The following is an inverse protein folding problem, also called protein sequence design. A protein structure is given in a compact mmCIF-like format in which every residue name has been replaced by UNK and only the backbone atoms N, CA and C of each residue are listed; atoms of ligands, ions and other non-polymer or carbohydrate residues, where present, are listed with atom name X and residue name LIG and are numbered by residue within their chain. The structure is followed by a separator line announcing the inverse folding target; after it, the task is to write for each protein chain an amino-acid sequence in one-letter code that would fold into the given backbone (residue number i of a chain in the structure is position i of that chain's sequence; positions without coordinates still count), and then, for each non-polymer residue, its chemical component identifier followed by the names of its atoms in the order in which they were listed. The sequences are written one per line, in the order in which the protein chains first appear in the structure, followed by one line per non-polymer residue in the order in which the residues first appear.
data_IF_150293128003
#
_entry.id   IF_150293128003
#
_cell.length_a   1.000
_cell.length_b   1.000
_cell.length_c   1.000
_cell.angle_alpha   90.00
_cell.angle_beta   90.00
_cell.angle_gamma   90.00
#
_symmetry.space_group_name_H-M   'P 1'
#
loop_
_entity.id
_entity.type
_entity.pdbx_description
1 polymer ?
#
# COMPACT_ATOMS: atom_id res chain seq x y z
N UNK A 1 -31.92 19.03 -28.67
CA UNK A 1 -32.69 17.66 -28.17
C UNK A 1 -32.34 16.41 -28.26
N UNK A 2 -32.91 15.45 -27.43
CA UNK A 2 -32.24 14.20 -27.50
C UNK A 2 -31.86 13.42 -25.99
N UNK A 3 -33.10 13.79 -25.68
CA UNK A 3 -33.81 12.79 -24.66
C UNK A 3 -32.98 12.18 -23.48
N UNK A 4 -32.59 12.64 -22.24
CA UNK A 4 -32.32 11.69 -20.99
C UNK A 4 -33.67 11.11 -20.64
N UNK A 5 -33.34 9.43 -20.48
CA UNK A 5 -34.01 8.32 -20.65
C UNK A 5 -33.80 7.81 -19.19
N UNK A 6 -34.49 8.40 -18.04
CA UNK A 6 -34.44 7.89 -16.85
C UNK A 6 -35.09 6.32 -16.86
N UNK A 7 -34.44 5.15 -16.42
CA UNK A 7 -34.86 3.97 -16.83
C UNK A 7 -35.66 3.91 -15.36
N UNK A 8 -37.21 3.13 -15.51
CA UNK A 8 -37.98 2.65 -14.75
C UNK A 8 -37.60 1.85 -13.39
N UNK A 9 -37.12 2.44 -12.44
CA UNK A 9 -36.91 2.01 -11.28
C UNK A 9 -38.06 1.22 -10.74
N UNK A 10 -38.31 0.03 -10.54
CA UNK A 10 -39.02 -0.80 -9.90
C UNK A 10 -39.26 -0.54 -8.26
N UNK A 11 -40.78 -0.50 -7.81
CA UNK A 11 -41.05 -0.22 -6.22
C UNK A 11 -40.08 -1.27 -5.19
N UNK A 12 -40.32 -1.12 -4.06
CA UNK A 12 -39.30 -1.55 -2.93
C UNK A 12 -39.90 -2.63 -2.93
N UNK A 13 -41.36 -2.82 -3.60
CA UNK A 13 -41.72 -4.41 -3.26
C UNK A 13 -41.60 -4.86 -4.79
N UNK A 14 -41.20 -4.51 -5.61
CA UNK A 14 -41.19 -5.06 -7.18
C UNK A 14 -39.65 -6.02 -7.63
N UNK A 15 -40.08 -7.10 -8.17
CA UNK A 15 -38.71 -7.55 -8.60
C UNK A 15 -38.53 -7.30 -10.42
N UNK A 16 -37.53 -7.20 -10.49
CA UNK A 16 -36.92 -6.57 -12.31
C UNK A 16 -37.16 -7.73 -13.23
N UNK A 17 -37.71 -8.25 -13.73
CA UNK A 17 -37.50 -9.11 -15.07
C UNK A 17 -36.44 -9.14 -15.69
N UNK A 18 -35.89 -9.68 -16.48
CA UNK A 18 -34.90 -9.36 -17.44
C UNK A 18 -34.96 -8.86 -18.71
N UNK A 19 -36.86 -8.51 -18.91
CA UNK A 19 -37.24 -7.97 -20.00
C UNK A 19 -37.53 -6.66 -19.62
N UNK A 20 -37.12 -6.00 -18.20
CA UNK A 20 -37.37 -4.99 -17.41
C UNK A 20 -38.82 -4.68 -17.16
N UNK A 21 -39.99 -5.62 -17.21
CA UNK A 21 -40.81 -5.35 -16.81
C UNK A 21 -40.75 -5.44 -14.82
N UNK A 22 -41.34 -5.02 -14.14
CA UNK A 22 -41.55 -4.91 -12.82
C UNK A 22 -43.00 -5.43 -12.25
N UNK A 23 -42.46 -7.18 -11.51
CA UNK A 23 -43.43 -7.56 -10.78
C UNK A 23 -43.80 -7.72 -9.24
N UNK A 24 -44.77 -8.19 -8.55
CA UNK A 24 -44.38 -8.16 -7.47
C UNK A 24 -43.26 -9.18 -6.73
N UNK A 25 -42.36 -8.46 -5.74
CA UNK A 25 -41.29 -9.45 -4.96
C UNK A 25 -42.16 -10.22 -4.52
N UNK A 26 -43.42 -10.70 -4.21
CA UNK A 26 -43.69 -12.01 -3.52
C UNK A 26 -43.92 -12.82 -4.93
N UNK A 27 -43.71 -12.53 -6.54
CA UNK A 27 -43.96 -13.57 -7.29
C UNK A 27 -42.74 -13.71 -7.67
N UNK A 28 -41.82 -13.91 -6.91
CA UNK A 28 -40.36 -14.80 -7.12
C UNK A 28 -40.53 -15.89 -6.62
N UNK A 29 -40.65 -16.97 -7.79
CA UNK A 29 -40.37 -18.15 -7.32
C UNK A 29 -41.46 -18.86 -6.72
N UNK A 30 -42.76 -18.36 -7.19
CA UNK A 30 -43.87 -19.16 -6.79
C UNK A 30 -44.73 -19.35 -7.33
N UNK A 31 -44.07 -19.81 -8.82
CA UNK A 31 -44.58 -21.50 -9.70
C UNK A 31 -45.64 -20.58 -10.54
N UNK A 32 -45.82 -19.64 -10.54
CA UNK A 32 -46.55 -18.94 -12.00
C UNK A 32 -45.36 -18.05 -12.56
N UNK A 33 -45.61 -18.25 -14.08
CA UNK A 33 -44.95 -17.27 -14.72
C UNK A 33 -45.26 -15.78 -15.36
N UNK A 34 -45.03 -14.79 -13.87
CA UNK A 34 -45.17 -13.33 -14.09
C UNK A 34 -44.53 -13.18 -15.08
N UNK A 35 -42.65 -13.08 -14.82
CA UNK A 35 -41.92 -12.65 -15.72
C UNK A 35 -42.64 -13.04 -17.55
N UNK A 36 -42.07 -12.37 -18.52
CA UNK A 36 -42.64 -12.68 -19.98
C UNK A 36 -41.39 -13.96 -20.32
N UNK A 37 -40.32 -13.89 -19.82
CA UNK A 37 -39.00 -14.19 -19.57
C UNK A 37 -38.68 -15.45 -18.88
N UNK A 38 -39.46 -15.64 -18.07
CA UNK A 38 -39.78 -16.66 -17.26
C UNK A 38 -38.60 -16.24 -16.23
N UNK A 39 -38.14 -15.00 -16.02
CA UNK A 39 -37.09 -14.93 -15.25
C UNK A 39 -36.91 -14.54 -13.44
N UNK A 40 -38.43 -14.77 -13.15
CA UNK A 40 -38.65 -14.94 -12.24
C UNK A 40 -38.51 -16.12 -11.04
N UNK A 41 -39.38 -17.08 -12.49
CA UNK A 41 -38.81 -18.63 -12.27
C UNK A 41 -37.63 -19.48 -12.28
N UNK A 42 -36.78 -18.74 -12.79
CA UNK A 42 -35.32 -19.26 -12.82
C UNK A 42 -34.32 -18.81 -12.07
N UNK A 43 -33.23 -19.79 -11.40
CA UNK A 43 -32.49 -19.93 -10.62
C UNK A 43 -33.21 -19.85 -9.52
N UNK A 44 -34.45 -20.14 -9.13
CA UNK A 44 -34.62 -20.61 -7.53
C UNK A 44 -33.81 -21.86 -7.17
N UNK A 45 -32.64 -20.84 -5.87
CA UNK A 45 -32.02 -22.37 -5.90
C UNK A 45 -32.50 -22.58 -4.42
N UNK A 46 -33.49 -23.75 -4.40
CA UNK A 46 -34.11 -24.41 -3.56
C UNK A 46 -34.41 -25.48 -3.96
N UNK A 47 -33.75 -26.51 -2.82
CA UNK A 47 -33.79 -28.01 -2.64
C UNK A 47 -35.52 -28.25 -2.77
N UNK A 48 -35.46 -29.21 -3.90
CA UNK A 48 -36.91 -29.84 -4.36
C UNK A 48 -36.83 -30.85 -3.15
N UNK A 49 -37.17 -30.30 -1.84
CA UNK A 49 -37.92 -30.91 -0.72
C UNK A 49 -39.29 -29.89 -0.58
N UNK A 50 -40.17 -31.02 -0.80
CA UNK A 50 -41.56 -29.80 -1.02
C UNK A 50 -41.82 -28.66 0.42
N UNK A 51 -41.75 -27.78 0.53
CA UNK A 51 -42.63 -26.62 1.32
C UNK A 51 -43.79 -26.69 0.50
N UNK A 52 -44.95 -26.81 1.97
CA UNK A 52 -46.44 -27.00 1.64
C UNK A 52 -46.90 -25.27 1.52
N UNK A 53 -46.33 -24.42 2.59
CA UNK A 53 -46.54 -22.99 2.41
C UNK A 53 -45.37 -22.28 2.00
N UNK A 54 -46.27 -21.09 1.63
CA UNK A 54 -44.99 -19.68 0.97
C UNK A 54 -43.64 -19.55 1.70
N UNK A 55 -42.87 -18.49 1.19
CA UNK A 55 -41.67 -18.65 1.92
C UNK A 55 -42.00 -17.27 3.43
N UNK A 56 -43.12 -16.51 3.05
CA UNK A 56 -43.78 -15.80 4.08
C UNK A 56 -44.90 -16.32 4.78
N UNK A 57 -45.11 -17.73 5.15
CA UNK A 57 -46.08 -18.45 6.17
C UNK A 57 -45.60 -19.34 7.01
N UNK A 58 -46.63 -19.51 7.87
CA UNK A 58 -46.11 -20.89 8.55
C UNK A 58 -46.82 -21.91 8.34
N UNK A 59 -46.16 -23.14 8.89
CA UNK A 59 -47.10 -24.20 8.63
C UNK A 59 -47.49 -24.74 10.04
N UNK A 60 -48.68 -24.76 10.05
CA UNK A 60 -49.54 -25.49 11.55
C UNK A 60 -48.92 -26.75 11.27
N UNK A 61 -48.91 -27.43 12.77
CA UNK A 61 -48.21 -28.45 13.09
C UNK A 61 -49.62 -29.99 12.33
N UNK A 62 -51.26 -29.38 12.67
CA UNK A 62 -52.30 -30.26 12.31
C UNK A 62 -52.84 -29.48 11.20
N UNK A 63 -53.49 -30.37 9.93
CA UNK A 63 -54.39 -30.24 8.89
C UNK A 63 -53.72 -29.04 8.16
N UNK A 64 -52.09 -29.25 7.74
CA UNK A 64 -51.42 -28.31 6.95
C UNK A 64 -52.33 -27.20 6.60
N UNK A 65 -52.64 -26.19 7.20
CA UNK A 65 -52.66 -25.14 7.08
C UNK A 65 -51.56 -23.93 7.43
N UNK A 66 -51.75 -23.23 6.40
CA UNK A 66 -50.68 -21.77 6.05
C UNK A 66 -50.63 -21.00 6.86
N UNK A 67 -50.61 -20.28 7.44
CA UNK A 67 -50.99 -18.67 8.12
C UNK A 67 -49.89 -18.35 7.66
N UNK A 68 -50.38 -16.88 7.45
CA UNK A 68 -48.94 -15.22 7.44
C UNK A 68 -48.11 -15.52 8.42
N UNK A 69 -46.20 -15.95 8.56
CA UNK A 69 -45.52 -15.54 9.54
C UNK A 69 -45.75 -14.35 10.76
N UNK A 70 -46.26 -13.36 10.63
CA UNK A 70 -47.06 -12.21 11.59
C UNK A 70 -48.14 -12.69 12.10
N UNK A 71 -48.84 -13.70 12.51
CA UNK A 71 -49.83 -14.52 13.55
C UNK A 71 -48.95 -15.11 14.07
N UNK A 72 -48.05 -15.79 14.12
CA UNK A 72 -47.12 -16.69 15.06
C UNK A 72 -46.77 -16.02 16.09
N UNK A 73 -47.30 -16.67 17.01
CA UNK A 73 -46.62 -15.67 18.63
C UNK A 73 -47.80 -14.38 18.40
N UNK A 74 -48.42 -14.03 17.95
CA UNK A 74 -49.65 -12.69 18.26
C UNK A 74 -50.21 -12.43 19.49
N UNK A 75 -50.45 -13.57 20.37
CA UNK A 75 -51.36 -13.74 21.12
C UNK A 75 -53.01 -13.95 20.98
N UNK A 76 -53.24 -14.70 19.85
CA UNK A 76 -54.53 -15.06 18.97
C UNK A 76 -54.42 -16.70 18.05
N UNK A 77 -55.17 -17.13 17.96
CA UNK A 77 -55.20 -19.10 17.25
C UNK A 77 -55.82 -18.87 16.66
N UNK A 78 -55.32 -19.06 15.28
CA UNK A 78 -55.20 -18.62 14.20
C UNK A 78 -54.92 -20.22 13.13
N UNK A 79 -54.09 -20.60 13.92
CA UNK A 79 -54.04 -22.06 13.61
C UNK A 79 -55.11 -23.27 14.09
N UNK A 80 -55.77 -24.36 13.65
CA UNK A 80 -56.80 -24.99 14.01
C UNK A 80 -56.75 -26.19 15.51
N UNK A 81 -55.32 -25.80 15.68
CA UNK A 81 -54.67 -26.74 16.48
C UNK A 81 -53.86 -25.55 17.43
N UNK A 82 -53.89 -24.52 17.46
CA UNK A 82 -53.48 -23.73 18.49
C UNK A 82 -51.27 -24.10 18.09
N UNK A 83 -51.10 -24.19 16.95
CA UNK A 83 -49.41 -24.48 17.05
C UNK A 83 -48.47 -23.16 16.97
N UNK A 84 -49.83 -22.13 16.51
CA UNK A 84 -49.14 -20.90 16.17
C UNK A 84 -48.58 -20.28 17.62
N UNK A 85 -49.20 -20.51 18.76
CA UNK A 85 -49.06 -19.45 19.94
C UNK A 85 -48.43 -20.64 20.89
N UNK A 86 -47.72 -21.71 20.53
CA UNK A 86 -47.27 -22.85 21.43
C UNK A 86 -45.49 -22.56 21.48
N UNK A 87 -44.19 -22.49 22.36
CA UNK A 87 -43.12 -22.26 22.22
C UNK A 87 -42.94 -21.18 22.09
N UNK A 88 -43.57 -20.21 21.87
CA UNK A 88 -42.87 -18.60 21.51
C UNK A 88 -42.20 -18.40 22.52
N UNK A 89 -40.70 -17.72 21.84
CA UNK A 89 -39.80 -17.40 22.72
C UNK A 89 -39.22 -15.77 22.01
N UNK A 90 -38.93 -14.77 23.17
CA UNK A 90 -38.10 -13.30 22.39
C UNK A 90 -36.64 -13.64 21.69
N UNK A 91 -36.53 -12.85 20.90
CA UNK A 91 -35.16 -12.95 20.52
C UNK A 91 -33.94 -12.56 21.05
N UNK A 92 -33.03 -13.59 20.82
CA UNK A 92 -31.40 -13.60 21.22
C UNK A 92 -30.62 -13.77 20.29
N UNK A 93 -29.45 -12.98 20.53
CA UNK A 93 -28.10 -12.59 19.52
C UNK A 93 -27.43 -13.85 20.34
N UNK A 94 -27.38 -14.92 19.39
CA UNK A 94 -26.15 -15.98 19.89
C UNK A 94 -24.94 -16.05 18.97
N UNK A 95 -25.10 -15.38 17.92
CA UNK A 95 -23.70 -14.52 17.07
C UNK A 95 -23.48 -13.07 16.79
N UNK A 96 -23.18 -12.41 17.91
CA UNK A 96 -22.55 -11.27 17.72
C UNK A 96 -21.68 -10.99 16.45
N UNK A 97 -21.73 -9.60 15.61
CA UNK A 97 -20.32 -9.51 14.93
C UNK A 97 -19.71 -8.91 15.47
N UNK A 98 -18.25 -8.96 14.29
CA UNK A 98 -16.59 -8.73 15.12
C UNK A 98 -17.07 -6.71 15.78
N UNK A 99 -16.38 -6.83 17.03
CA UNK A 99 -16.45 -5.56 17.46
C UNK A 99 -16.17 -4.56 16.90
N UNK A 100 -14.79 -4.79 16.02
CA UNK A 100 -13.87 -3.85 15.71
C UNK A 100 -13.51 -4.59 13.84
N UNK A 101 -13.71 -3.97 12.91
CA UNK A 101 -13.11 -4.27 11.43
C UNK A 101 -12.06 -3.35 11.09
N UNK A 102 -11.13 -3.52 10.51
CA UNK A 102 -9.61 -2.38 9.65
C UNK A 102 -9.87 -3.06 8.20
N UNK A 103 -10.56 -2.18 7.75
CA UNK A 103 -10.38 -2.29 5.54
C UNK A 103 -9.61 -1.61 5.42
N UNK A 104 -9.19 -1.71 4.61
CA UNK A 104 -8.65 -0.79 3.26
C UNK A 104 -9.70 -0.09 1.96
N UNK A 105 -9.83 1.12 1.92
CA UNK A 105 -10.07 1.27 1.27
C UNK A 105 -10.12 0.52 -0.23
N UNK A 106 -11.25 0.34 -0.58
CA UNK A 106 -11.71 -0.97 -2.13
C UNK A 106 -11.87 -2.03 -1.51
N UNK A 107 -11.79 -2.74 -0.44
CA UNK A 107 -11.89 -4.15 0.42
C UNK A 107 -13.46 -4.13 0.99
N UNK A 108 -14.34 -5.24 0.31
CA UNK A 108 -15.22 -5.95 0.98
C UNK A 108 -15.45 -5.74 2.43
N UNK A 109 -16.53 -4.91 3.00
CA UNK A 109 -17.21 -5.30 4.25
C UNK A 109 -18.45 -6.76 4.34
N UNK A 110 -17.96 -7.54 5.36
CA UNK A 110 -19.02 -8.72 5.42
C UNK A 110 -19.04 -9.06 6.71
N UNK A 111 -20.22 -8.28 7.54
CA UNK A 111 -20.55 -8.83 8.56
C UNK A 111 -21.92 -10.01 8.69
N UNK A 112 -22.07 -10.31 9.62
CA UNK A 112 -22.72 -12.17 10.07
C UNK A 112 -22.80 -11.29 11.66
N UNK A 113 -24.54 -11.68 11.52
CA UNK A 113 -25.43 -11.65 12.52
C UNK A 113 -26.29 -12.85 12.92
N UNK A 114 -26.19 -13.41 13.85
CA UNK A 114 -27.18 -14.70 14.42
C UNK A 114 -27.57 -14.89 15.55
N UNK A 115 -29.31 -14.77 15.30
CA UNK A 115 -30.25 -14.67 16.68
C UNK A 115 -31.45 -15.88 16.34
N UNK A 116 -31.88 -15.93 17.43
CA UNK A 116 -32.80 -17.74 17.34
C UNK A 116 -33.91 -16.82 18.50
N UNK A 117 -35.26 -17.12 18.31
CA UNK A 117 -35.75 -16.80 18.62
C UNK A 117 -37.56 -18.00 18.39
N UNK A 118 -38.51 -17.58 18.20
CA UNK A 118 -39.67 -17.89 18.16
C UNK A 118 -41.00 -17.11 17.97
N UNK A 119 -41.42 -16.63 16.90
CA UNK A 119 -40.72 -16.73 15.37
C UNK A 119 -39.11 -16.16 15.27
N UNK A 120 -38.72 -17.21 14.29
CA UNK A 120 -37.40 -17.16 14.10
C UNK A 120 -37.27 -15.55 13.13
N UNK A 121 -36.08 -14.72 14.00
CA UNK A 121 -35.74 -13.29 13.95
C UNK A 121 -35.48 -13.02 12.67
N UNK A 122 -35.82 -11.94 12.35
CA UNK A 122 -35.71 -11.26 11.20
C UNK A 122 -34.79 -9.82 11.81
N UNK A 123 -33.40 -10.65 11.04
CA UNK A 123 -32.04 -9.42 11.42
C UNK A 123 -32.19 -7.96 10.45
N UNK A 124 -32.08 -7.07 10.84
CA UNK A 124 -31.78 -5.28 10.54
C UNK A 124 -30.87 -4.88 10.55
N UNK A 125 -29.90 -4.28 9.63
CA UNK A 125 -28.82 -3.30 9.75
C UNK A 125 -28.92 -1.82 9.69
N UNK A 126 -28.27 -1.31 10.72
CA UNK A 126 -27.80 0.01 10.50
C UNK A 126 -26.92 0.25 10.38
N UNK A 127 -26.40 1.53 10.13
CA UNK A 127 -25.18 2.11 9.75
C UNK A 127 -25.61 3.52 10.97
N UNK A 128 -24.94 3.86 11.74
CA UNK A 128 -24.80 5.11 12.35
C UNK A 128 -26.23 5.32 12.72
N UNK A 129 -27.12 5.09 13.14
CA UNK A 129 -28.35 4.52 13.20
C UNK A 129 -28.59 5.29 12.32
N UNK A 130 -28.70 4.95 11.20
CA UNK A 130 -29.59 5.19 9.82
C UNK A 130 -29.48 4.00 9.15
N UNK A 131 -30.01 3.73 7.83
CA UNK A 131 -30.03 2.99 6.55
C UNK A 131 -28.67 2.80 5.89
N UNK A 132 -28.21 1.61 5.92
CA UNK A 132 -27.65 1.19 5.42
C UNK A 132 -27.09 1.87 3.89
N UNK A 133 -26.23 1.89 3.73
CA UNK A 133 -25.17 2.80 2.56
C UNK A 133 -26.17 1.79 1.27
N UNK A 134 -26.85 2.45 0.12
CA UNK A 134 -27.71 1.94 -0.95
C UNK A 134 -26.45 0.82 -1.61
N UNK A 135 -25.38 1.18 -1.33
CA UNK A 135 -24.09 0.10 -2.25
C UNK A 135 -24.18 -1.31 -1.65
N UNK A 136 -24.73 -1.30 -0.33
CA UNK A 136 -24.97 -2.37 0.78
C UNK A 136 -25.83 -3.71 0.15
N UNK A 137 -25.77 -5.17 -0.03
CA UNK A 137 -26.82 -5.71 0.45
C UNK A 137 -26.83 -6.04 1.75
N UNK A 138 -28.09 -6.34 2.27
CA UNK A 138 -28.54 -7.28 3.33
C UNK A 138 -29.12 -8.01 2.89
N UNK A 139 -28.92 -9.35 3.55
CA UNK A 139 -30.09 -10.72 3.90
C UNK A 139 -30.08 -11.16 5.22
N UNK A 140 -31.53 -11.67 5.61
CA UNK A 140 -31.94 -12.15 6.67
C UNK A 140 -31.98 -13.95 6.17
N UNK A 141 -31.52 -14.68 6.71
CA UNK A 141 -32.15 -16.15 6.22
C UNK A 141 -31.77 -17.03 7.42
N UNK A 142 -33.27 -17.51 7.64
CA UNK A 142 -32.73 -18.62 9.11
C UNK A 142 -32.98 -17.37 10.02
N UNK A 143 -32.80 -16.26 10.49
CA UNK A 143 -31.96 -16.21 11.65
C UNK A 143 -30.77 -15.30 11.79
N UNK A 144 -29.96 -15.11 10.55
CA UNK A 144 -28.74 -14.81 10.24
C UNK A 144 -29.04 -13.82 9.52
N UNK A 145 -28.51 -12.81 9.62
CA UNK A 145 -28.50 -11.58 9.04
C UNK A 145 -27.36 -11.25 8.42
N UNK A 146 -27.07 -11.10 7.12
CA UNK A 146 -25.84 -10.65 6.10
C UNK A 146 -25.81 -8.87 5.52
N UNK A 147 -24.44 -8.90 6.32
CA UNK A 147 -24.20 -7.32 5.97
C UNK A 147 -22.86 -7.51 4.62
N UNK A 148 -23.09 -7.26 3.23
CA UNK A 148 -22.51 -6.92 2.26
C UNK A 148 -21.89 -5.84 1.82
N UNK A 149 -21.27 -4.86 1.83
CA UNK A 149 -20.48 -4.00 1.38
C UNK A 149 -19.76 -4.14 0.26
N UNK A 150 -19.47 -3.91 -0.86
CA UNK A 150 -18.70 -4.22 -1.59
C UNK A 150 -17.88 -2.33 -2.06
N UNK A 151 -16.53 -2.63 -1.99
CA UNK A 151 -15.78 -1.51 -2.03
C UNK A 151 -15.65 -0.33 -1.60
N UNK A 152 -15.19 -0.23 -0.17
CA UNK A 152 -15.68 -0.06 0.85
C UNK A 152 -14.65 1.52 0.78
N UNK A 153 -14.80 2.97 1.36
CA UNK A 153 -14.57 4.37 1.38
C UNK A 153 -14.51 4.65 2.44
N UNK A 154 -13.25 5.60 2.69
CA UNK A 154 -12.94 6.36 4.01
C UNK A 154 -15.06 7.36 4.35
N UNK A 155 -15.81 7.58 3.58
CA UNK A 155 -16.77 7.89 4.21
C UNK A 155 -18.14 6.93 4.32
N UNK A 156 -17.47 5.47 4.14
CA UNK A 156 -18.45 4.41 4.69
C UNK A 156 -18.02 3.71 5.72
N UNK A 157 -16.93 4.38 6.54
CA UNK A 157 -16.24 4.28 8.13
C UNK A 157 -17.53 4.87 9.53
N UNK A 158 -17.75 3.85 10.44
CA UNK A 158 -18.68 3.93 11.49
C UNK A 158 -19.43 3.03 12.06
N UNK A 159 -20.04 3.02 12.74
CA UNK A 159 -20.60 1.89 13.73
C UNK A 159 -21.88 1.36 12.79
N UNK A 160 -21.38 -0.05 12.88
CA UNK A 160 -22.57 -0.79 12.60
C UNK A 160 -22.94 -1.71 13.52
N UNK A 161 -24.52 -1.52 13.32
CA UNK A 161 -25.71 -2.32 14.57
C UNK A 161 -26.50 -3.26 13.80
N UNK A 162 -26.07 -4.61 14.07
CA UNK A 162 -27.10 -6.00 13.75
C UNK A 162 -28.58 -5.49 15.46
N UNK A 163 -29.71 -5.33 14.79
CA UNK A 163 -30.97 -5.69 15.23
C UNK A 163 -31.44 -6.74 14.84
N UNK A 164 -32.06 -7.74 15.75
CA UNK A 164 -32.72 -9.07 15.86
C UNK A 164 -34.43 -8.60 16.46
N UNK A 165 -35.17 -9.07 15.42
CA UNK A 165 -36.61 -8.72 15.51
C UNK A 165 -37.91 -10.21 15.01
N UNK A 166 -38.56 -10.22 16.30
CA UNK A 166 -39.72 -11.19 15.84
C UNK A 166 -41.17 -10.30 16.52
N UNK A 167 -42.08 -11.06 15.96
CA UNK A 167 -43.61 -10.46 16.89
C UNK A 167 -43.85 -10.33 18.49
N UNK A 168 -42.49 -10.63 19.36
CA UNK A 168 -42.49 -11.43 20.56
C UNK A 168 -41.82 -9.97 21.01
N UNK A 169 -40.59 -9.29 20.51
CA UNK A 169 -39.45 -8.53 20.45
C UNK A 169 -38.20 -8.10 19.57
N UNK A 170 -37.48 -7.43 20.12
CA UNK A 170 -36.58 -7.18 18.76
C UNK A 170 -35.18 -6.63 20.46
N UNK A 171 -33.91 -6.85 19.87
CA UNK A 171 -32.50 -6.78 20.88
C UNK A 171 -31.71 -6.17 19.86
N UNK A 172 -30.71 -5.34 19.85
CA UNK A 172 -29.66 -4.98 19.11
C UNK A 172 -28.26 -6.15 19.86
N UNK A 173 -27.71 -6.16 19.05
CA UNK A 173 -26.21 -6.16 19.33
C UNK A 173 -25.23 -5.57 19.99
N UNK A 174 -24.54 -6.14 20.58
CA UNK A 174 -23.97 -5.18 21.71
C UNK A 174 -22.37 -5.88 22.13
N UNK A 175 -21.29 -5.16 22.05
CA UNK A 175 -21.25 -3.83 20.96
C UNK A 175 -21.38 -3.61 19.85
N UNK A 176 -21.95 -2.38 19.71
CA UNK A 176 -21.57 -1.84 17.86
C UNK A 176 -20.67 -2.19 17.10
N UNK A 177 -20.38 -2.79 15.63
CA UNK A 177 -18.99 -2.90 14.94
C UNK A 177 -18.69 -1.88 14.74
N UNK A 178 -17.39 -1.37 14.84
CA UNK A 178 -16.90 -0.21 14.62
C UNK A 178 -16.08 -0.84 13.39
N UNK A 179 -16.26 -0.06 12.18
CA UNK A 179 -15.99 -0.37 11.10
C UNK A 179 -14.45 0.52 10.46
N UNK A 180 -13.41 0.53 10.46
CA UNK A 180 -12.69 1.18 10.38
C UNK A 180 -11.89 1.15 9.28
N UNK A 181 -11.81 2.30 8.28
CA UNK A 181 -11.62 2.26 6.93
C UNK A 181 -10.27 2.98 6.29
N UNK A 182 -9.21 2.21 6.01
CA UNK A 182 -7.68 2.93 6.21
C UNK A 182 -7.33 3.30 4.78
N UNK A 183 -6.66 4.53 4.26
CA UNK A 183 -6.52 4.98 2.93
C UNK A 183 -5.56 3.72 2.47
N UNK A 184 -5.49 3.09 1.55
CA UNK A 184 -4.27 2.46 0.99
C UNK A 184 -3.23 2.49 0.85
N UNK A 185 -2.06 2.12 2.32
CA UNK A 185 -0.51 2.19 2.21
C UNK A 185 -0.20 2.25 0.11
N UNK A 186 -0.43 2.40 -0.06
CA UNK A 186 -0.01 2.80 -1.95
C UNK A 186 1.29 1.53 -2.11
N UNK A 187 2.07 1.33 -1.18
CA UNK A 187 3.36 0.23 -1.33
C UNK A 187 3.53 -0.50 -0.56
N UNK A 188 3.45 -1.87 -1.60
CA UNK A 188 3.26 -2.84 -1.53
C UNK A 188 4.81 -3.94 0.07
N UNK A 189 4.99 -4.93 0.30
CA UNK A 189 5.35 -5.39 0.80
C UNK A 189 6.80 -5.41 0.82
N UNK A 190 7.76 -5.02 1.22
CA UNK A 190 9.20 -4.90 0.84
C UNK A 190 9.64 -3.58 -0.08
N UNK A 191 8.70 -2.66 0.19
CA UNK A 191 8.86 -0.85 -0.37
C UNK A 191 7.95 -0.12 0.91
N UNK A 192 8.23 1.45 0.86
CA UNK A 192 7.72 2.00 1.66
C UNK A 192 7.71 3.63 0.73
N UNK A 193 7.12 4.20 1.17
CA UNK A 193 6.96 5.75 0.89
C UNK A 193 5.63 6.07 1.35
N UNK A 194 5.51 6.78 2.58
CA UNK A 194 4.45 7.32 3.23
C UNK A 194 3.52 8.95 2.14
N UNK A 195 4.05 9.74 1.47
CA UNK A 195 3.67 10.30 0.58
C UNK A 195 3.41 9.71 -0.81
N UNK A 196 3.36 8.35 -1.33
CA UNK A 196 3.35 7.48 -2.51
C UNK A 196 1.97 7.87 -3.18
N UNK A 197 1.66 8.81 -4.30
CA UNK A 197 -0.10 8.70 -4.44
C UNK A 197 -0.19 7.26 -5.27
N UNK A 198 0.79 6.96 -5.88
CA UNK A 198 0.63 5.18 -6.82
C UNK A 198 1.74 4.73 -6.56
N UNK A 199 1.68 3.46 -6.89
CA UNK A 199 2.84 2.50 -6.66
C UNK A 199 4.38 2.53 -7.22
N UNK A 200 4.29 3.18 -8.03
CA UNK A 200 5.51 3.83 -8.65
C UNK A 200 6.55 4.81 -8.14
N UNK A 201 5.80 5.37 -7.11
CA UNK A 201 6.62 6.35 -5.96
C UNK A 201 7.16 5.48 -5.01
N UNK A 202 7.06 4.39 -4.87
CA UNK A 202 7.46 3.34 -3.78
C UNK A 202 8.61 3.27 -4.05
N UNK A 203 9.58 2.99 -2.98
CA UNK A 203 10.71 3.03 -2.55
C UNK A 203 11.36 1.56 -2.34
N UNK A 204 11.90 0.92 -2.49
CA UNK A 204 12.17 -0.86 -1.92
C UNK A 204 13.02 -0.84 -1.14
N UNK A 205 12.66 -1.41 -0.12
CA UNK A 205 13.76 -1.75 1.34
C UNK A 205 14.71 -2.00 0.91
N UNK A 206 15.76 -1.50 1.73
CA UNK A 206 17.04 -1.61 2.00
C UNK A 206 17.29 -2.11 3.45
N UNK A 207 17.07 -3.18 3.73
CA UNK A 207 17.81 -3.66 5.22
C UNK A 207 18.69 -4.81 5.50
N UNK A 208 19.84 -4.17 4.09
CA UNK A 208 21.07 -5.13 4.76
C UNK A 208 20.60 -7.02 4.64
N UNK A 209 19.45 -7.53 4.04
CA UNK A 209 19.20 -8.82 4.32
C UNK A 209 18.28 -9.08 5.35
N UNK A 210 18.51 -8.42 6.52
CA UNK A 210 17.69 -8.55 7.90
C UNK A 210 15.87 -8.61 8.12
N UNK A 211 15.31 -8.03 6.53
CA UNK A 211 14.09 -7.68 6.86
C UNK A 211 13.58 -6.79 5.65
N UNK A 212 12.25 -7.01 5.18
CA UNK A 212 11.80 -6.57 4.46
C UNK A 212 10.51 -5.87 4.13
N UNK A 213 10.07 -5.89 5.91
CA UNK A 213 9.22 -4.95 6.22
C UNK A 213 10.25 -3.67 7.51
N UNK A 214 9.97 -2.35 6.34
CA UNK A 214 10.30 -0.89 6.53
C UNK A 214 9.94 0.07 6.34
N UNK A 215 10.04 1.31 7.34
CA UNK A 215 9.22 2.25 7.44
C UNK A 215 10.19 3.93 6.85
N UNK A 216 9.62 4.91 6.94
CA UNK A 216 10.29 6.17 6.76
C UNK A 216 11.30 6.77 8.12
N UNK A 217 12.57 6.70 8.03
CA UNK A 217 13.00 7.04 8.98
C UNK A 217 13.20 8.65 9.47
N UNK A 218 12.56 8.96 10.97
CA UNK A 218 12.54 10.40 10.91
C UNK A 218 13.73 11.05 11.61
N UNK A 219 14.84 10.66 11.06
CA UNK A 219 16.24 10.90 11.30
C UNK A 219 16.68 12.27 10.78
N UNK A 220 17.04 13.26 11.27
CA UNK A 220 17.43 14.74 10.97
C UNK A 220 18.92 14.18 10.29
N UNK A 221 19.09 14.71 9.23
CA UNK A 221 20.36 14.98 8.53
C UNK A 221 21.45 15.42 9.85
N UNK A 222 22.38 14.86 10.08
CA UNK A 222 23.74 15.74 11.13
C UNK A 222 24.61 16.11 10.32
N UNK A 223 25.14 17.14 10.06
CA UNK A 223 25.70 17.41 9.35
C UNK A 223 27.15 17.46 9.90
N UNK A 224 27.83 16.18 9.28
CA UNK A 224 28.83 16.31 10.70
C UNK A 224 30.31 16.72 9.60
N UNK A 225 30.67 17.80 10.17
CA UNK A 225 32.13 18.87 9.88
C UNK A 225 33.42 17.98 10.13
N UNK A 226 33.34 17.25 8.98
CA UNK A 226 34.44 16.46 8.81
C UNK A 226 35.72 17.30 8.44
N UNK A 227 36.97 17.32 9.42
CA UNK A 227 38.08 18.26 8.86
C UNK A 227 38.87 17.28 8.64
N UNK A 228 39.24 17.27 7.07
CA UNK A 228 39.92 16.06 6.55
C UNK A 228 41.31 16.52 6.69
N UNK A 229 42.00 15.44 7.39
CA UNK A 229 42.89 15.14 7.93
C UNK A 229 43.79 14.53 6.75
N UNK A 230 44.39 15.29 5.60
CA UNK A 230 44.53 14.41 4.21
C UNK A 230 45.85 14.35 4.58
N UNK A 231 45.96 13.04 4.77
CA UNK A 231 47.58 12.18 5.32
C UNK A 231 48.23 11.72 4.16
N UNK A 232 47.41 11.72 2.96
CA UNK A 232 48.37 11.04 1.82
C UNK A 232 47.90 11.42 0.38
N UNK A 233 49.09 12.01 -0.99
CA UNK A 233 48.33 12.30 -1.95
C UNK A 233 49.02 11.48 -2.78
N UNK A 234 48.01 10.60 -3.69
CA UNK A 234 48.33 9.37 -4.38
C UNK A 234 47.65 9.68 -6.02
N UNK A 235 48.66 9.56 -7.14
CA UNK A 235 48.78 9.83 -8.44
C UNK A 235 47.74 8.53 -8.91
N UNK A 236 46.74 9.16 -9.51
CA UNK A 236 45.81 7.27 -10.48
C UNK A 236 45.93 7.82 -11.43
N UNK A 237 46.34 6.87 -12.60
CA UNK A 237 47.23 6.86 -13.54
C UNK A 237 45.79 6.53 -14.61
N UNK A 238 45.09 7.48 -15.80
CA UNK A 238 43.91 6.99 -16.47
C UNK A 238 44.65 6.97 -17.79
N UNK A 239 44.59 5.53 -18.24
CA UNK A 239 45.10 5.36 -19.12
C UNK A 239 43.99 5.48 -20.47
N UNK A 240 43.72 6.19 -21.59
CA UNK A 240 43.20 6.05 -22.22
C UNK A 240 43.30 5.01 -23.42
N UNK A 241 42.20 3.81 -23.16
CA UNK A 241 42.64 2.42 -24.43
C UNK A 241 42.09 2.94 -25.68
N UNK A 242 42.54 3.22 -27.02
CA UNK A 242 42.46 3.76 -28.42
C UNK A 242 40.97 3.10 -28.74
N UNK A 243 40.66 1.92 -28.26
CA UNK A 243 39.34 0.54 -28.51
C UNK A 243 38.58 0.69 -27.58
N UNK A 244 37.62 1.77 -27.73
CA UNK A 244 36.35 1.55 -27.24
C UNK A 244 36.17 1.63 -25.56
N UNK A 245 37.23 1.44 -24.39
CA UNK A 245 36.63 1.38 -23.18
C UNK A 245 37.97 2.23 -22.20
N UNK A 246 37.76 3.29 -21.79
CA UNK A 246 38.46 4.20 -20.63
C UNK A 246 38.49 3.12 -19.62
N UNK A 247 39.61 2.52 -19.46
CA UNK A 247 40.06 1.72 -18.64
C UNK A 247 40.87 2.02 -17.69
N UNK A 248 40.41 2.48 -16.06
CA UNK A 248 41.19 3.47 -15.10
C UNK A 248 42.16 2.07 -14.70
N UNK A 249 43.63 2.77 -14.39
CA UNK A 249 44.36 1.54 -13.77
C UNK A 249 44.85 2.39 -12.64
N UNK A 250 44.96 2.01 -11.56
CA UNK A 250 45.25 2.46 -10.11
C UNK A 250 47.02 2.59 -9.97
N UNK A 251 47.91 3.01 -10.82
CA UNK A 251 49.07 3.06 -10.36
C UNK A 251 48.96 4.33 -9.57
N UNK A 252 49.64 3.39 -7.71
CA UNK A 252 49.94 3.92 -6.76
C UNK A 252 51.30 4.40 -6.69
N UNK A 253 51.28 6.01 -7.21
CA UNK A 253 52.64 7.13 -6.70
C UNK A 253 52.40 7.39 -5.16
N UNK A 254 53.29 7.07 -3.80
CA UNK A 254 53.47 7.87 -2.72
C UNK A 254 54.05 9.02 -2.70
N UNK A 255 53.24 10.45 -2.31
CA UNK A 255 53.96 10.97 -1.87
C UNK A 255 53.71 11.60 -0.65
N UNK A 256 54.96 12.00 0.28
CA UNK A 256 54.72 12.11 1.93
C UNK A 256 54.46 14.01 1.59
N UNK A 257 53.39 14.33 3.08
CA UNK A 257 52.98 15.67 2.98
C UNK A 257 53.36 16.26 4.29
N UNK A 258 53.83 18.01 3.86
CA UNK A 258 54.19 18.53 5.25
C UNK A 258 53.01 19.74 4.64
N UNK A 259 52.46 19.99 6.17
CA UNK A 259 51.77 21.54 6.33
C UNK A 259 50.84 21.61 5.50
N UNK A 260 49.58 20.36 5.16
CA UNK A 260 48.42 21.17 4.19
C UNK A 260 48.54 22.00 2.93
N UNK A 261 49.61 22.87 2.41
CA UNK A 261 49.96 23.39 1.20
C UNK A 261 50.65 22.27 0.14
N UNK A 262 49.90 21.78 -0.84
CA UNK A 262 50.54 21.22 -1.97
C UNK A 262 50.91 22.55 -3.33
N UNK A 263 52.07 22.80 -3.32
CA UNK A 263 52.54 23.52 -4.71
C UNK A 263 53.32 22.98 -5.56
N UNK A 264 53.22 22.41 -5.90
CA UNK A 264 54.13 21.83 -6.89
C UNK A 264 54.44 22.39 -8.19
N UNK A 265 55.75 22.99 -8.99
CA UNK A 265 55.92 23.62 -9.63
C UNK A 265 56.34 22.97 -11.30
N UNK A 266 56.05 21.69 -11.47
CA UNK A 266 56.31 21.11 -12.47
C UNK A 266 56.30 19.66 -13.13
N UNK A 267 55.37 19.06 -12.95
CA UNK A 267 55.76 17.00 -13.24
C UNK A 267 56.24 17.48 -14.36
N UNK A 268 57.60 16.85 -14.21
CA UNK A 268 58.36 16.50 -15.49
C UNK A 268 57.82 15.43 -16.01
N UNK A 269 57.50 15.44 -17.54
CA UNK A 269 56.76 13.70 -17.95
C UNK A 269 55.83 13.68 -17.46
N UNK A 270 54.50 14.19 -17.01
CA UNK A 270 53.47 14.07 -16.88
C UNK A 270 52.61 13.86 -18.61
N UNK A 271 52.39 12.82 -18.86
CA UNK A 271 51.63 12.89 -20.34
C UNK A 271 50.33 13.61 -20.41
N UNK A 272 49.53 14.13 -21.06
CA UNK A 272 48.11 14.93 -20.78
C UNK A 272 46.60 13.90 -20.47
N UNK A 273 46.62 13.15 -20.01
CA UNK A 273 45.71 12.46 -19.06
C UNK A 273 45.83 11.98 -17.66
N UNK A 274 47.38 12.25 -17.19
CA UNK A 274 47.39 11.63 -15.86
C UNK A 274 46.52 12.96 -14.69
N UNK A 275 45.92 12.11 -13.57
CA UNK A 275 45.25 13.27 -12.68
C UNK A 275 45.28 12.40 -11.33
N UNK A 276 45.18 13.58 -10.79
CA UNK A 276 45.74 13.97 -9.24
C UNK A 276 44.94 13.95 -8.36
N UNK A 277 44.86 12.56 -7.42
CA UNK A 277 43.51 12.32 -6.30
C UNK A 277 44.27 12.58 -5.16
N UNK A 278 43.64 13.80 -4.27
CA UNK A 278 43.43 13.73 -2.90
C UNK A 278 42.92 12.43 -2.16
N UNK A 279 43.63 11.90 -1.27
CA UNK A 279 43.63 10.93 -0.53
C UNK A 279 43.46 10.71 0.58
N UNK A 280 42.43 10.19 1.49
CA UNK A 280 42.11 10.45 2.81
C UNK A 280 42.24 9.03 3.83
N UNK A 281 43.38 8.90 4.02
CA UNK A 281 43.40 7.29 4.84
C UNK A 281 42.73 6.86 5.69
N UNK A 282 42.66 8.04 7.10
CA UNK A 282 42.80 8.42 8.67
C UNK A 282 41.40 8.71 8.94
N UNK A 283 40.32 9.61 8.62
CA UNK A 283 39.79 10.31 9.25
C UNK A 283 38.11 10.22 8.33
N UNK A 284 38.04 9.43 7.28
CA UNK A 284 36.96 9.08 6.86
C UNK A 284 36.39 7.57 6.93
N UNK A 285 36.59 6.97 7.81
CA UNK A 285 36.86 5.31 7.59
C UNK A 285 35.38 4.90 8.66
N UNK A 286 34.43 4.19 7.90
CA UNK A 286 33.35 3.82 8.77
C UNK A 286 32.02 4.03 8.33
N UNK A 287 30.90 3.93 9.05
CA UNK A 287 29.30 4.14 8.49
C UNK A 287 29.25 5.40 8.36
N UNK A 288 28.73 5.64 7.02
CA UNK A 288 28.08 7.57 6.94
C UNK A 288 26.86 6.65 6.02
N UNK A 289 25.81 5.46 6.53
CA UNK A 289 25.41 5.35 5.91
C UNK A 289 23.87 6.61 6.31
N UNK A 290 23.74 7.39 7.52
CA UNK A 290 23.24 8.18 7.59
C UNK A 290 23.26 9.40 6.59
N UNK A 291 24.25 9.57 6.06
CA UNK A 291 24.59 10.65 5.05
C UNK A 291 23.79 10.43 3.93
N UNK A 292 23.25 9.43 3.64
CA UNK A 292 22.48 8.69 2.28
C UNK A 292 21.52 10.07 2.06
N UNK A 293 21.13 10.42 0.90
CA UNK A 293 20.28 11.76 0.88
C UNK A 293 20.64 12.94 1.29
N UNK A 294 22.24 13.17 1.84
CA UNK A 294 22.71 14.42 2.02
C UNK A 294 23.72 14.69 1.18
N UNK A 295 24.88 15.67 1.45
CA UNK A 295 25.67 16.25 0.64
C UNK A 295 27.10 16.52 1.08
N UNK A 296 27.90 16.05 0.22
CA UNK A 296 29.27 16.32 0.72
C UNK A 296 29.59 17.56 0.28
N UNK A 297 30.26 18.44 0.90
CA UNK A 297 30.82 19.97 0.98
C UNK A 297 32.16 19.94 1.16
N UNK A 298 33.19 20.59 0.19
CA UNK A 298 34.59 21.10 0.03
C UNK A 298 34.62 22.25 -0.64
N UNK A 299 36.11 22.66 -0.25
CA UNK A 299 36.42 24.01 -1.07
C UNK A 299 37.39 23.60 -2.16
N UNK A 300 37.82 24.49 -2.80
CA UNK A 300 39.10 23.20 -4.14
C UNK A 300 39.28 25.24 -4.36
N UNK A 301 40.85 25.42 -4.42
CA UNK A 301 41.66 26.33 -5.33
C UNK A 301 42.67 26.01 -6.46
N UNK A 302 42.13 26.03 -7.45
CA UNK A 302 42.70 25.98 -8.52
C UNK A 302 43.97 27.47 -8.93
N UNK A 303 44.96 27.25 -9.25
CA UNK A 303 46.23 28.13 -9.70
C UNK A 303 46.41 28.91 -10.68
N UNK A 304 45.88 27.46 -11.70
CA UNK A 304 45.64 27.99 -13.22
C UNK A 304 44.70 27.52 -13.86
N UNK A 305 44.47 28.13 -15.34
CA UNK A 305 43.43 27.19 -15.96
C UNK A 305 43.25 26.35 -16.71
N UNK A 306 42.59 25.17 -15.92
CA UNK A 306 42.84 24.02 -16.26
C UNK A 306 41.51 23.26 -17.41
N UNK A 307 42.06 22.73 -18.54
CA UNK A 307 40.42 22.24 -19.17
C UNK A 307 40.35 20.88 -18.20
N UNK A 308 39.18 21.02 -18.12
CA UNK A 308 38.59 19.92 -17.51
C UNK A 308 38.24 18.29 -18.48
N UNK A 309 39.12 17.09 -18.27
CA UNK A 309 39.18 16.02 -18.59
C UNK A 309 38.17 15.66 -17.99
N UNK A 310 36.88 14.78 -18.71
CA UNK A 310 35.30 14.20 -18.27
C UNK A 310 35.94 12.99 -17.35
N UNK A 311 36.48 13.05 -16.12
CA UNK A 311 36.88 12.02 -15.29
C UNK A 311 35.90 12.56 -14.19
N UNK A 312 36.23 11.28 -13.08
CA UNK A 312 35.68 11.13 -11.51
C UNK A 312 36.52 12.46 -11.19
N UNK A 313 35.38 13.35 -10.09
CA UNK A 313 35.80 14.17 -9.39
C UNK A 313 35.65 14.20 -7.97
N UNK A 314 34.95 13.00 -7.54
CA UNK A 314 35.26 12.09 -6.05
C UNK A 314 35.06 10.71 -7.13
N UNK A 315 35.93 10.12 -5.76
CA UNK A 315 35.81 8.40 -6.00
C UNK A 315 35.43 8.17 -4.92
N UNK A 316 34.36 6.96 -4.61
CA UNK A 316 34.08 6.49 -2.87
C UNK A 316 34.71 4.50 -2.97
N UNK A 317 35.59 4.18 -2.00
CA UNK A 317 36.01 2.99 -2.03
C UNK A 317 35.26 2.37 -0.46
N UNK A 318 34.43 1.39 -0.99
CA UNK A 318 33.60 0.70 -0.21
C UNK A 318 32.99 -0.59 0.00
N UNK A 319 33.21 -1.44 0.97
CA UNK A 319 32.14 -2.66 0.70
C UNK A 319 32.79 -3.89 -0.65
N UNK A 320 33.93 -3.11 -1.25
CA UNK A 320 34.42 -4.06 -2.30
C UNK A 320 33.99 -3.18 -3.47
N UNK A 321 33.32 -2.14 -3.61
CA UNK A 321 32.47 -1.07 -4.72
C UNK A 321 33.15 0.07 -4.92
N UNK A 322 33.60 0.34 -5.97
CA UNK A 322 34.21 2.00 -6.30
C UNK A 322 32.72 2.61 -7.31
N UNK A 323 33.02 3.57 -6.52
CA UNK A 323 32.16 4.87 -6.61
C UNK A 323 32.51 5.55 -7.17
N UNK A 324 32.16 6.43 -8.38
CA UNK A 324 32.88 7.58 -9.43
C UNK A 324 31.90 8.16 -9.67
N UNK A 325 31.54 9.68 -9.05
CA UNK A 325 30.90 10.98 -9.19
C UNK A 325 31.41 11.57 -10.22
N UNK A 326 31.01 11.48 -11.18
CA UNK A 326 31.41 12.26 -13.01
C UNK A 326 30.14 13.23 -12.97
N UNK A 327 30.42 14.77 -12.93
CA UNK A 327 30.47 15.94 -13.25
C UNK A 327 31.16 16.98 -13.81
N UNK A 328 30.55 17.66 -14.88
CA UNK A 328 31.56 18.39 -15.56
C UNK A 328 31.80 19.60 -14.82
N UNK A 329 33.12 20.13 -15.10
CA UNK A 329 33.36 21.60 -14.39
C UNK A 329 33.81 22.23 -15.51
N UNK A 330 33.41 23.56 -15.40
CA UNK A 330 34.35 24.47 -16.03
C UNK A 330 35.34 24.82 -14.99
N UNK A 331 36.72 24.48 -15.68
CA UNK A 331 37.69 24.80 -14.25
C UNK A 331 38.51 26.65 -14.81
N UNK A 332 37.89 27.45 -13.94
CA UNK A 332 38.69 28.43 -14.16
C UNK A 332 39.34 28.99 -12.94
N UNK A 333 40.77 29.77 -12.87
CA UNK A 333 41.05 29.94 -11.82
C UNK A 333 41.07 30.54 -10.88
N UNK A 334 40.79 30.32 -9.54
CA UNK A 334 40.33 30.72 -8.58
C UNK A 334 39.84 29.26 -7.23
N UNK A 335 38.75 30.13 -6.46
CA UNK A 335 38.32 29.25 -5.16
C UNK A 335 36.94 28.74 -5.79
N UNK A 336 37.12 27.63 -5.25
CA UNK A 336 35.51 26.99 -5.84
C UNK A 336 34.65 25.96 -4.72
N UNK A 337 33.48 26.29 -4.23
CA UNK A 337 32.75 25.51 -2.99
C UNK A 337 32.01 24.37 -4.28
N UNK A 338 32.39 23.14 -3.77
CA UNK A 338 31.59 21.88 -4.26
C UNK A 338 30.94 21.31 -3.30
N UNK A 339 29.19 20.88 -4.01
CA UNK A 339 28.50 20.54 -3.41
C UNK A 339 27.97 18.97 -4.29
N UNK A 340 28.00 17.87 -3.69
CA UNK A 340 27.76 16.28 -4.21
C UNK A 340 26.72 15.94 -3.71
N UNK A 341 25.90 15.64 -4.18
CA UNK A 341 24.55 14.89 -3.72
C UNK A 341 24.90 13.06 -3.60
N UNK A 342 24.79 12.71 -2.30
CA UNK A 342 25.03 10.93 -1.87
C UNK A 342 24.00 10.46 -2.19
N UNK A 343 23.49 10.38 -2.98
CA UNK A 343 22.71 9.41 -3.98
C UNK A 343 22.94 8.46 -4.89
N UNK A 344 22.05 8.06 -5.64
CA UNK A 344 22.27 7.47 -7.30
C UNK A 344 22.21 9.01 -8.37
N UNK A 345 22.26 9.64 -8.15
CA UNK A 345 22.21 10.47 -9.19
C UNK A 345 23.84 11.08 -9.26
N UNK A 346 24.19 11.22 -10.33
CA UNK A 346 25.62 11.09 -10.73
C UNK A 346 26.88 10.24 -10.63
N UNK A 347 26.63 9.30 -9.76
CA UNK A 347 27.09 7.89 -9.40
C UNK A 347 27.51 7.27 -9.93
N UNK A 348 28.35 5.91 -10.65
CA UNK A 348 28.29 5.28 -10.93
C UNK A 348 29.55 4.16 -11.17
N UNK A 349 29.85 3.14 -11.20
CA UNK A 349 30.58 2.02 -11.01
C UNK A 349 31.05 0.92 -12.14
N UNK A 350 32.18 0.54 -12.34
CA UNK A 350 32.71 -0.32 -13.44
C UNK A 350 31.89 -1.80 -13.11
N UNK A 351 31.19 -2.34 -13.90
CA UNK A 351 31.14 -3.54 -14.25
C UNK A 351 31.51 -4.32 -15.51
N UNK A 352 32.36 -5.89 -15.71
CA UNK A 352 33.00 -5.84 -16.64
C UNK A 352 33.74 -4.61 -17.48
N UNK A 353 34.01 -4.14 -17.10
CA UNK A 353 34.88 -2.90 -17.27
C UNK A 353 33.95 -1.70 -18.18
N UNK A 354 32.53 -2.05 -18.32
CA UNK A 354 31.90 -0.88 -18.46
C UNK A 354 31.20 0.14 -17.59
N UNK A 355 31.32 1.57 -17.77
CA UNK A 355 31.00 2.44 -16.85
C UNK A 355 29.10 2.38 -17.08
N UNK A 356 28.48 2.56 -15.70
CA UNK A 356 27.34 2.03 -15.51
C UNK A 356 26.67 3.14 -14.50
N UNK A 357 25.18 3.05 -14.84
CA UNK A 357 24.87 3.87 -13.42
C UNK A 357 25.17 3.56 -11.97
N UNK A 358 25.37 4.27 -11.14
CA UNK A 358 25.19 2.84 -9.70
C UNK A 358 24.03 3.20 -8.92
N UNK A 359 23.71 1.63 -8.87
CA UNK A 359 22.25 1.78 -8.14
C UNK A 359 21.84 2.40 -6.31
N UNK A 360 20.85 2.21 -5.68
CA UNK A 360 21.02 2.67 -4.65
C UNK A 360 21.65 2.17 -3.51
N UNK A 361 21.40 0.74 -4.02
CA UNK A 361 22.16 -0.22 -3.05
C UNK A 361 23.60 -0.06 -3.47
N UNK A 362 24.10 0.08 -4.49
CA UNK A 362 25.86 0.60 -4.75
C UNK A 362 26.40 1.50 -3.57
N UNK A 363 25.44 2.61 -3.77
CA UNK A 363 25.74 3.96 -2.35
C UNK A 363 25.32 3.20 -1.45
N UNK A 364 24.32 2.96 -1.09
CA UNK A 364 24.18 2.83 0.35
C UNK A 364 25.33 1.65 0.70
N UNK A 365 25.80 0.54 -0.04
CA UNK A 365 26.62 -0.46 0.50
C UNK A 365 28.12 0.35 1.00
N UNK A 366 28.35 1.36 0.04
CA UNK A 366 29.63 2.10 0.10
C UNK A 366 29.84 2.83 0.78
N UNK A 367 28.57 3.50 1.32
CA UNK A 367 28.33 4.64 2.80
C UNK A 367 28.31 3.63 4.14
N UNK A 368 27.60 2.57 3.92
CA UNK A 368 27.67 1.60 5.04
C UNK A 368 29.20 1.53 5.75
N UNK A 369 30.36 1.31 4.87
CA UNK A 369 31.55 0.63 5.07
C UNK A 369 32.26 1.53 4.12
N UNK A 370 32.62 2.91 4.41
CA UNK A 370 33.67 3.67 4.11
C UNK A 370 34.91 3.37 4.32
N UNK A 371 35.66 3.38 3.07
CA UNK A 371 37.16 2.88 3.32
C UNK A 371 38.46 4.01 3.04
N UNK A 372 38.03 4.31 1.46
CA UNK A 372 38.85 5.49 0.92
C UNK A 372 37.90 6.32 -0.06
N UNK A 373 38.49 7.43 -0.03
CA UNK A 373 37.80 8.96 -0.59
C UNK A 373 39.17 9.70 -1.46
N UNK A 374 38.70 9.89 -2.68
CA UNK A 374 39.52 10.39 -3.67
C UNK A 374 38.67 11.50 -4.04
N UNK A 375 39.59 12.77 -4.31
CA UNK A 375 39.21 14.19 -4.39
C UNK A 375 40.12 14.52 -5.53
N UNK A 376 39.10 14.94 -6.38
CA UNK A 376 40.24 15.37 -7.86
C UNK A 376 40.82 17.11 -7.43
#
# INVERSE_FOLDING_TARGET
MGKNANAPQCRWNEFKCKTNECINETWLCDGDIDCKDNSDEVNCQFDMIQKRCNFNEFECTINTQCIPKMYQCDYEIDCSDNSDEINCSSVEIVKQPPPIVNLRVGEPLLLLCSAIGIPIPIIHWTYNWKKVPTKCSVSSINGTGILLCPNMKLENQGLYTCEGANNIGSIISTPDTIVIVEESKFCPYGTFNSAAKNVSKCILCFCFGITSDCTEADLFMESQKIVLAFDKIEKIIIKKNEKRNNHYELLRHQLEMNNLRYSHKKFKNDTSYDTWYIHSTSTMKGNYLKSFGGHLYYDIEFKDNIIDVRQPMVMFVGNSIELHYIQSLITTKGERKVKIKLTEENWFKYENQTLIIATREDVMMVLQNLTDIYIK
#
